data_IF_793851592162
#
_entry.id   IF_793851592162
#
_cell.length_a   1.000
_cell.length_b   1.000
_cell.length_c   1.000
_cell.angle_alpha   90.00
_cell.angle_beta   90.00
_cell.angle_gamma   90.00
#
_symmetry.space_group_name_H-M   'P 1'
#
loop_
_entity.id
_entity.type
_entity.pdbx_description
1 polymer ?
#
# COMPACT_ATOMS: atom_id res chain seq x y z
N UNK A 1 53.60 -13.16 -10.84
CA UNK A 1 52.81 -13.69 -10.31
C UNK A 1 52.16 -13.38 -9.13
N UNK A 2 50.89 -12.24 -8.50
CA UNK A 2 50.48 -12.70 -7.46
C UNK A 2 49.54 -11.77 -7.82
N UNK A 3 48.30 -12.55 -8.56
CA UNK A 3 47.17 -11.50 -9.30
C UNK A 3 45.80 -12.13 -8.26
N UNK A 4 46.22 -11.81 -7.37
CA UNK A 4 44.82 -11.95 -5.87
C UNK A 4 44.09 -10.86 -5.93
N UNK A 5 43.55 -10.79 -7.31
CA UNK A 5 42.42 -9.76 -7.14
C UNK A 5 41.47 -10.51 -6.77
N UNK A 6 41.14 -10.61 -5.34
CA UNK A 6 39.88 -10.60 -4.61
C UNK A 6 38.18 -9.77 -5.11
N UNK A 7 38.65 -9.49 -6.45
CA UNK A 7 37.30 -9.72 -6.74
C UNK A 7 36.42 -10.61 -6.95
N UNK A 8 35.36 -10.53 -6.82
CA UNK A 8 34.34 -11.02 -6.52
C UNK A 8 33.28 -11.75 -5.01
N UNK A 9 33.05 -10.76 -4.52
CA UNK A 9 31.61 -11.30 -3.61
C UNK A 9 30.36 -9.82 -3.21
N UNK A 10 30.68 -8.59 -3.87
CA UNK A 10 29.85 -7.53 -3.79
C UNK A 10 28.70 -7.56 -5.05
N UNK A 11 28.05 -8.92 -5.02
CA UNK A 11 26.76 -9.03 -6.35
C UNK A 11 25.72 -9.53 -5.58
N UNK A 12 25.31 -9.81 -4.63
CA UNK A 12 23.94 -10.52 -4.09
C UNK A 12 23.42 -9.07 -3.36
N UNK A 13 23.05 -8.44 -2.98
CA UNK A 13 22.34 -7.17 -2.17
C UNK A 13 21.47 -6.41 -2.87
N UNK A 14 21.09 -6.25 -4.29
CA UNK A 14 20.59 -4.96 -5.00
C UNK A 14 19.27 -5.67 -5.04
N UNK A 15 18.82 -6.56 -4.58
CA UNK A 15 17.31 -7.00 -4.17
C UNK A 15 16.21 -6.71 -2.92
N UNK A 16 17.10 -5.93 -1.92
CA UNK A 16 16.57 -6.07 -0.51
C UNK A 16 15.74 -4.11 -0.51
N UNK A 17 14.48 -4.75 -0.70
CA UNK A 17 13.86 -2.70 -0.42
C UNK A 17 14.71 -2.71 1.13
N UNK A 18 14.96 -1.88 1.13
CA UNK A 18 15.20 -0.85 2.09
C UNK A 18 13.98 -0.41 2.69
N UNK A 19 14.07 -0.14 4.46
CA UNK A 19 13.08 0.15 5.25
C UNK A 19 12.44 1.61 4.95
N UNK A 20 13.09 2.77 4.31
CA UNK A 20 12.67 3.73 3.99
C UNK A 20 11.94 3.30 3.05
N UNK A 21 12.01 2.45 1.91
CA UNK A 21 11.14 2.52 0.49
C UNK A 21 10.27 1.66 0.78
N UNK A 22 10.27 0.48 2.03
CA UNK A 22 9.06 -0.27 2.33
C UNK A 22 8.29 0.80 2.97
N UNK A 23 8.56 1.59 3.96
CA UNK A 23 7.92 2.83 5.01
C UNK A 23 6.85 3.75 3.44
N UNK A 24 7.64 4.03 2.60
CA UNK A 24 7.89 4.99 1.59
C UNK A 24 6.02 4.32 0.71
N UNK A 25 6.37 3.15 0.26
CA UNK A 25 5.76 2.80 -0.07
C UNK A 25 3.88 1.95 0.54
N UNK A 26 4.38 1.76 1.72
CA UNK A 26 3.29 1.49 2.67
C UNK A 26 2.33 2.68 2.91
N UNK A 27 2.83 3.63 3.06
CA UNK A 27 2.47 5.31 3.26
C UNK A 27 1.77 5.61 2.02
N UNK A 28 2.09 5.68 0.76
CA UNK A 28 1.35 5.77 -0.47
C UNK A 28 0.37 4.65 -0.56
N UNK A 29 0.28 3.75 -0.01
CA UNK A 29 -0.56 3.09 -0.60
C UNK A 29 -1.82 3.37 0.34
N UNK A 30 -0.97 3.51 1.89
CA UNK A 30 -2.23 3.80 2.83
C UNK A 30 -3.17 5.15 2.11
N UNK A 31 -2.64 6.34 1.94
CA UNK A 31 -3.02 7.48 1.18
C UNK A 31 -4.05 6.98 0.28
N UNK A 32 -3.45 5.96 -0.54
CA UNK A 32 -4.65 5.78 -1.92
C UNK A 32 -5.77 5.09 -1.33
N UNK A 33 -5.60 4.33 -0.51
CA UNK A 33 -7.03 3.40 0.01
C UNK A 33 -7.61 4.55 1.11
N UNK A 34 -7.50 5.63 1.78
CA UNK A 34 -8.06 6.39 2.00
C UNK A 34 -8.27 7.76 1.23
N UNK A 35 -8.17 7.82 0.08
CA UNK A 35 -8.65 8.61 -0.77
C UNK A 35 -9.79 7.51 -1.83
N UNK A 36 -9.42 6.50 -1.77
CA UNK A 36 -10.40 5.31 -2.11
C UNK A 36 -11.51 5.34 -2.10
N UNK A 37 -11.26 5.17 -0.52
CA UNK A 37 -12.48 5.27 0.71
C UNK A 37 -13.49 5.97 0.23
N UNK A 38 -13.31 7.10 0.69
CA UNK A 38 -13.86 8.52 0.40
C UNK A 38 -14.52 8.70 -0.88
N UNK A 39 -13.97 8.38 -2.11
CA UNK A 39 -14.15 8.23 -3.48
C UNK A 39 -15.44 7.50 -3.50
N UNK A 40 -15.72 6.59 -3.04
CA UNK A 40 -16.67 5.31 -3.25
C UNK A 40 -17.72 6.04 -2.18
N UNK A 41 -17.63 6.65 -1.25
CA UNK A 41 -18.82 6.94 -0.23
C UNK A 41 -20.03 7.97 -1.04
N UNK A 42 -18.51 8.86 -1.44
CA UNK A 42 -19.61 10.24 -2.33
C UNK A 42 -19.90 9.27 -3.36
N UNK A 43 -19.50 8.64 -4.21
CA UNK A 43 -19.74 8.19 -5.24
C UNK A 43 -21.31 6.85 -4.92
N UNK A 44 -21.35 6.48 -4.02
CA UNK A 44 -22.54 5.34 -3.76
C UNK A 44 -23.59 6.48 -2.79
N UNK A 45 -23.88 7.83 -2.47
CA UNK A 45 -24.40 8.93 -1.89
C UNK A 45 -25.02 9.29 -3.06
N UNK A 46 -24.42 9.50 -4.20
CA UNK A 46 -24.96 9.94 -5.48
C UNK A 46 -25.12 9.30 -6.46
N UNK A 47 -25.91 7.91 -6.47
CA UNK A 47 -26.57 6.78 -7.12
C UNK A 47 -28.23 6.39 -6.39
N UNK A 48 -28.68 6.74 -7.55
CA UNK A 48 -29.92 6.63 -6.52
C UNK A 48 -30.95 6.01 -7.44
N UNK A 49 -30.66 5.37 -8.48
CA UNK A 49 -31.26 4.31 -9.31
C UNK A 49 -30.80 2.87 -9.72
N UNK A 50 -29.41 2.68 -8.27
CA UNK A 50 -28.89 1.57 -8.79
C UNK A 50 -28.86 1.14 -7.12
N UNK A 51 -29.85 0.49 -6.72
CA UNK A 51 -29.26 0.01 -4.85
C UNK A 51 -28.27 -1.39 -4.89
N UNK A 52 -27.96 -2.02 -6.14
CA UNK A 52 -27.06 -3.20 -5.88
C UNK A 52 -25.63 -2.53 -6.01
N UNK A 53 -25.19 -1.76 -6.85
CA UNK A 53 -24.29 -0.97 -7.07
C UNK A 53 -23.68 -0.04 -5.73
N UNK A 54 -24.83 0.98 -5.56
CA UNK A 54 -24.56 1.38 -4.22
C UNK A 54 -24.09 0.55 -3.08
N UNK A 55 -24.66 -0.06 -2.78
CA UNK A 55 -24.33 -1.24 -1.79
C UNK A 55 -22.93 -1.85 -2.21
N UNK A 56 -22.71 -2.34 -3.25
CA UNK A 56 -20.90 -2.24 -3.60
C UNK A 56 -20.08 -1.53 -3.78
N UNK A 57 -20.47 -0.15 -3.72
CA UNK A 57 -19.45 0.69 -3.23
C UNK A 57 -18.99 1.20 -1.97
N UNK A 58 -20.56 0.91 -0.95
CA UNK A 58 -19.90 1.21 0.41
C UNK A 58 -19.13 0.12 0.90
N UNK A 59 -19.69 -1.51 0.56
CA UNK A 59 -18.81 -2.77 0.55
C UNK A 59 -17.22 -2.55 0.13
N UNK A 60 -16.58 -1.98 -0.77
CA UNK A 60 -15.59 -1.41 -1.34
C UNK A 60 -14.70 -0.22 -0.46
N UNK A 61 -15.73 0.80 0.28
CA UNK A 61 -15.28 1.77 1.21
C UNK A 61 -14.84 0.74 2.40
N UNK A 62 -15.65 0.04 2.54
CA UNK A 62 -15.31 -0.70 4.43
C UNK A 62 -14.08 -1.67 3.73
N UNK A 63 -13.92 -1.69 2.55
CA UNK A 63 -12.76 -2.76 2.25
C UNK A 63 -11.36 -1.84 2.37
N UNK A 64 -11.52 -0.82 1.80
CA UNK A 64 -10.41 0.19 2.01
C UNK A 64 -10.16 0.81 3.68
N UNK A 65 -11.31 0.87 4.70
CA UNK A 65 -10.82 1.13 5.65
C UNK A 65 -9.88 0.62 6.59
N UNK A 66 -11.09 -1.10 6.23
CA UNK A 66 -9.67 -2.22 6.87
C UNK A 66 -8.46 -2.34 6.46
N UNK A 67 -8.33 -2.04 4.99
CA UNK A 67 -6.97 -1.81 4.78
C UNK A 67 -6.26 -0.63 4.92
N UNK A 68 -6.64 0.43 5.64
CA UNK A 68 -6.15 1.39 6.23
C UNK A 68 -5.40 0.94 7.48
N UNK A 69 -6.53 0.46 8.40
CA UNK A 69 -5.90 -0.31 9.85
C UNK A 69 -4.90 -1.04 9.69
N UNK A 70 -5.11 -1.98 8.80
CA UNK A 70 -4.11 -2.68 8.50
C UNK A 70 -2.32 -2.24 8.54
N UNK A 71 -2.56 -0.78 7.45
CA UNK A 71 -1.50 0.09 6.82
C UNK A 71 -0.76 0.29 7.54
N UNK A 72 -1.62 0.92 8.70
CA UNK A 72 -1.02 2.04 10.05
C UNK A 72 -0.26 1.10 11.02
N UNK A 73 -0.93 -0.38 11.31
CA UNK A 73 -0.36 -1.01 12.28
C UNK A 73 0.91 -1.24 11.50
N UNK A 74 1.26 -1.71 9.95
CA UNK A 74 2.81 -2.26 9.52
C UNK A 74 3.19 -1.06 9.45
N UNK A 75 2.98 0.33 9.42
CA UNK A 75 3.79 1.70 9.51
C UNK A 75 4.56 1.91 10.76
N UNK A 76 3.29 1.45 11.40
CA UNK A 76 4.04 1.84 13.20
C UNK A 76 4.91 0.70 13.77
N UNK A 77 4.92 -0.74 12.98
CA UNK A 77 6.16 -1.70 13.23
C UNK A 77 7.46 -1.20 12.43
N UNK A 78 7.18 -0.41 11.77
CA UNK A 78 8.54 -0.05 10.90
C UNK A 78 9.17 1.73 11.94
N UNK A 79 8.06 1.85 12.51
CA UNK A 79 9.34 2.86 13.41
C UNK A 79 10.22 2.96 15.20
#
# INVERSE_FOLDING_TARGET
>A
MNHDQDYDRDFDREDHLSTDNLRHILQSSHDMEVKLMRKYLIASDRIHGNPELKERLQNFAEGNAKRTDQLLEELKNLQ
#
